data_IF_980503039337
#
_entry.id   IF_980503039337
#
_cell.length_a   1.000
_cell.length_b   1.000
_cell.length_c   1.000
_cell.angle_alpha   90.00
_cell.angle_beta   90.00
_cell.angle_gamma   90.00
#
_symmetry.space_group_name_H-M   'P 1'
#
loop_
_entity.id
_entity.type
_entity.pdbx_description
1 polymer ?
#
# COMPACT_ATOMS: atom_id res chain seq x y z
N UNK A 1 6.52 2.95 -67.07
CA UNK A 1 7.05 3.17 -66.35
C UNK A 1 7.16 4.20 -65.94
N UNK A 2 5.93 4.29 -64.48
CA UNK A 2 6.19 5.19 -63.58
C UNK A 2 6.30 4.64 -62.25
N UNK A 3 7.38 5.30 -61.47
CA UNK A 3 7.60 4.77 -59.83
C UNK A 3 7.08 6.17 -59.41
N UNK A 4 6.27 5.50 -58.47
CA UNK A 4 6.00 6.82 -56.99
C UNK A 4 7.38 6.49 -56.09
N UNK A 5 7.57 7.82 -55.41
CA UNK A 5 8.24 7.92 -54.43
C UNK A 5 7.99 7.15 -53.30
N UNK A 6 8.23 6.68 -52.24
CA UNK A 6 7.83 6.15 -51.40
C UNK A 6 7.82 7.31 -49.99
N UNK A 7 6.78 7.84 -49.39
CA UNK A 7 6.95 8.98 -48.45
C UNK A 7 7.27 8.14 -46.98
N UNK A 8 8.65 8.75 -46.34
CA UNK A 8 9.31 8.16 -45.27
C UNK A 8 8.44 9.22 -44.07
N UNK A 9 7.81 8.48 -43.35
CA UNK A 9 7.85 8.82 -41.79
C UNK A 9 8.66 10.09 -41.20
N UNK A 10 8.86 11.52 -41.19
CA UNK A 10 9.77 12.06 -40.86
C UNK A 10 9.48 11.83 -39.14
N UNK A 11 10.79 11.19 -38.38
CA UNK A 11 10.97 11.03 -37.12
C UNK A 11 11.51 12.28 -36.04
N UNK A 12 10.45 13.56 -36.29
CA UNK A 12 11.14 14.66 -34.94
C UNK A 12 10.94 14.36 -34.04
N UNK A 13 12.20 13.78 -33.15
CA UNK A 13 11.99 13.44 -32.21
C UNK A 13 12.95 15.00 -31.53
N UNK A 14 11.84 16.05 -30.56
CA UNK A 14 12.33 16.95 -30.28
C UNK A 14 13.53 17.02 -29.08
N UNK A 15 14.99 17.33 -29.65
CA UNK A 15 15.60 17.37 -28.79
C UNK A 15 15.30 18.16 -26.75
N UNK A 16 15.20 17.02 -25.88
CA UNK A 16 14.72 17.58 -24.71
C UNK A 16 12.83 17.31 -24.60
N UNK A 17 12.62 16.60 -25.22
CA UNK A 17 10.84 15.89 -24.84
C UNK A 17 11.90 14.32 -24.32
N UNK A 18 11.74 14.34 -22.96
CA UNK A 18 11.27 13.18 -22.50
C UNK A 18 10.75 12.12 -23.14
N UNK A 19 10.94 10.97 -23.72
CA UNK A 19 10.20 10.20 -24.63
C UNK A 19 9.00 9.64 -23.63
N UNK A 20 7.47 10.02 -24.49
CA UNK A 20 6.35 9.65 -23.42
C UNK A 20 6.48 8.11 -23.01
N UNK A 21 6.63 8.78 -21.33
CA UNK A 21 7.35 6.90 -20.75
C UNK A 21 6.19 5.95 -20.90
N UNK A 22 6.14 4.92 -20.66
CA UNK A 22 4.87 3.75 -20.82
C UNK A 22 4.37 4.32 -19.47
N UNK A 23 3.44 5.11 -19.38
CA UNK A 23 2.65 5.34 -18.17
C UNK A 23 2.54 4.10 -17.13
N UNK A 24 3.28 3.42 -16.48
CA UNK A 24 3.51 2.18 -16.01
C UNK A 24 3.90 0.77 -17.39
N UNK A 25 3.88 -0.24 -16.66
CA UNK A 25 3.64 -1.70 -17.24
C UNK A 25 2.47 -1.66 -17.54
N UNK A 26 1.53 -1.17 -17.28
CA UNK A 26 0.34 -1.38 -17.85
C UNK A 26 -0.61 -0.60 -18.79
N UNK A 27 0.03 0.12 -19.61
CA UNK A 27 -0.62 1.42 -20.53
C UNK A 27 -0.68 2.56 -20.15
N UNK A 28 -0.21 3.69 -21.07
CA UNK A 28 -0.27 5.15 -20.73
C UNK A 28 -1.52 5.54 -20.32
N UNK A 29 -2.78 5.10 -20.62
CA UNK A 29 -3.92 5.84 -20.25
C UNK A 29 -4.55 5.84 -18.41
N UNK A 30 -3.84 6.97 -17.27
CA UNK A 30 -3.83 6.99 -16.05
C UNK A 30 -5.65 6.76 -15.82
N UNK A 31 -6.88 6.93 -16.78
CA UNK A 31 -8.05 6.53 -16.41
C UNK A 31 -8.44 4.97 -16.63
N UNK A 32 -7.40 4.27 -17.47
CA UNK A 32 -7.82 2.78 -18.06
C UNK A 32 -7.50 2.19 -16.47
N UNK A 33 -7.83 0.71 -15.99
CA UNK A 33 -7.02 0.17 -15.08
C UNK A 33 -5.87 -0.43 -16.00
N UNK A 34 -5.11 -0.99 -15.13
CA UNK A 34 -3.59 -1.39 -15.26
C UNK A 34 -3.89 -2.87 -16.06
N UNK A 35 -3.21 -2.98 -17.14
CA UNK A 35 -3.53 -4.15 -17.91
C UNK A 35 -2.63 -5.29 -17.77
N UNK A 36 -2.73 -6.36 -17.28
CA UNK A 36 -1.21 -7.25 -16.71
C UNK A 36 -1.64 -8.50 -17.60
N UNK A 37 -0.55 -8.66 -18.54
CA UNK A 37 0.14 -9.84 -18.64
C UNK A 37 -0.14 -11.07 -18.36
N UNK A 38 0.08 -12.31 -18.67
CA UNK A 38 -0.24 -13.65 -18.01
C UNK A 38 1.40 -13.89 -17.48
N UNK A 39 2.59 -13.38 -17.95
CA UNK A 39 4.12 -13.37 -17.81
C UNK A 39 3.94 -12.18 -16.29
N UNK A 40 3.45 -11.29 -16.24
CA UNK A 40 2.73 -10.62 -15.48
C UNK A 40 2.56 -11.13 -13.57
N UNK A 41 1.50 -11.96 -14.20
CA UNK A 41 0.49 -13.02 -12.92
C UNK A 41 1.69 -13.64 -12.95
N UNK A 42 2.08 -14.27 -13.35
CA UNK A 42 2.92 -15.67 -13.57
C UNK A 42 4.26 -15.07 -12.63
N UNK A 43 4.88 -14.21 -12.35
CA UNK A 43 6.16 -13.12 -11.57
C UNK A 43 4.98 -12.90 -10.51
N UNK A 44 3.64 -12.44 -10.40
CA UNK A 44 3.28 -12.47 -9.00
C UNK A 44 3.13 -13.39 -8.53
N UNK A 45 2.69 -14.49 -8.52
CA UNK A 45 2.31 -15.93 -8.35
C UNK A 45 3.76 -16.45 -7.78
N UNK A 46 4.55 -16.69 -8.49
CA UNK A 46 5.92 -16.89 -8.12
C UNK A 46 6.44 -16.04 -7.05
N UNK A 47 6.56 -15.02 -6.93
CA UNK A 47 7.09 -14.28 -5.68
C UNK A 47 5.86 -14.58 -4.52
N UNK A 48 4.95 -15.37 -4.36
CA UNK A 48 4.10 -15.46 -3.13
C UNK A 48 4.82 -16.73 -2.31
N UNK A 49 5.12 -17.83 -3.86
CA UNK A 49 5.68 -19.25 -3.23
C UNK A 49 7.22 -19.10 -2.95
N UNK A 50 7.76 -18.22 -3.63
CA UNK A 50 9.03 -18.49 -3.48
C UNK A 50 10.56 -17.47 -2.81
N UNK A 51 9.02 -16.57 -2.58
CA UNK A 51 10.63 -15.41 -1.46
C UNK A 51 9.52 -15.35 -0.09
N UNK A 52 8.80 -16.09 0.19
CA UNK A 52 8.51 -16.38 1.69
C UNK A 52 9.64 -16.08 2.89
N UNK A 53 9.51 -15.40 3.72
CA UNK A 53 10.27 -15.24 4.52
C UNK A 53 11.89 -14.63 4.68
N UNK A 54 11.76 -14.01 2.81
CA UNK A 54 13.13 -13.17 2.48
C UNK A 54 12.90 -11.45 3.10
N UNK A 55 13.33 -11.17 3.68
CA UNK A 55 13.86 -9.54 4.61
C UNK A 55 14.96 -8.96 4.13
N UNK A 56 14.50 -7.74 3.18
CA UNK A 56 12.99 -7.39 2.44
C UNK A 56 13.52 -8.33 1.06
N UNK A 57 12.52 -8.03 0.19
CA UNK A 57 12.37 -8.80 -0.72
C UNK A 57 13.12 -7.34 -1.76
N UNK A 58 12.17 -6.10 -2.12
CA UNK A 58 13.14 -5.40 -2.59
C UNK A 58 12.63 -3.97 -1.77
N UNK A 59 13.27 -2.68 -2.15
CA UNK A 59 12.91 -1.24 -1.97
C UNK A 59 12.87 -0.15 -3.39
N UNK A 60 11.81 0.31 -2.68
CA UNK A 60 11.41 1.11 -4.27
C UNK A 60 11.05 2.57 -3.68
N UNK A 61 11.63 3.62 -4.35
CA UNK A 61 10.89 4.94 -3.86
C UNK A 61 9.37 5.28 -4.61
N UNK A 62 8.82 6.42 -4.05
CA UNK A 62 7.59 6.59 -4.35
C UNK A 62 7.47 6.76 -6.24
N UNK A 63 8.78 7.53 -6.71
CA UNK A 63 9.23 8.13 -7.52
C UNK A 63 8.94 6.63 -8.95
N UNK A 64 9.89 6.03 -8.18
CA UNK A 64 9.97 4.72 -9.34
C UNK A 64 8.66 3.94 -8.83
N UNK A 65 8.36 3.73 -8.04
CA UNK A 65 6.95 3.09 -7.84
C UNK A 65 5.81 4.25 -8.85
N UNK A 66 5.45 5.13 -8.74
CA UNK A 66 5.26 6.32 -9.52
C UNK A 66 5.66 6.26 -11.60
N UNK A 67 6.51 5.91 -11.80
CA UNK A 67 7.13 6.06 -13.03
C UNK A 67 6.66 4.44 -13.76
N UNK A 68 6.53 3.58 -13.20
CA UNK A 68 6.36 2.49 -13.17
C UNK A 68 4.99 1.90 -12.89
N UNK A 69 4.23 1.92 -12.35
CA UNK A 69 2.44 2.10 -12.08
C UNK A 69 1.93 3.34 -13.38
N UNK A 70 2.83 4.39 -13.60
CA UNK A 70 1.94 5.12 -14.20
C UNK A 70 1.62 6.76 -13.14
N UNK A 71 2.91 7.96 -13.69
CA UNK A 71 2.73 8.94 -12.69
C UNK A 71 1.61 9.91 -12.32
N UNK A 72 0.34 9.85 -13.25
CA UNK A 72 -1.01 10.08 -13.30
C UNK A 72 -2.12 9.25 -12.87
N UNK A 73 -1.15 8.29 -12.55
CA UNK A 73 -2.46 7.31 -12.02
C UNK A 73 -2.52 7.75 -10.43
N UNK A 74 -3.86 7.61 -9.98
CA UNK A 74 -4.09 7.14 -8.48
C UNK A 74 -3.46 6.58 -7.57
N UNK A 75 -3.16 6.25 -6.55
CA UNK A 75 -2.64 5.46 -6.35
C UNK A 75 -3.22 4.89 -4.75
N UNK A 76 -3.30 4.06 -3.81
CA UNK A 76 -4.28 3.30 -2.51
C UNK A 76 -3.22 3.50 -1.28
N UNK A 77 -2.00 3.75 -1.83
CA UNK A 77 -0.69 4.32 -1.04
C UNK A 77 -0.39 5.34 -0.90
N UNK A 78 0.21 5.85 0.27
CA UNK A 78 0.43 6.95 0.77
C UNK A 78 2.10 7.46 -0.23
N UNK A 79 2.78 8.58 -0.94
CA UNK A 79 3.18 8.51 -1.46
C UNK A 79 4.19 10.09 -1.04
N UNK A 80 4.53 10.60 0.30
CA UNK A 80 4.86 11.22 0.94
C UNK A 80 5.93 12.20 0.42
N UNK A 81 6.55 11.44 0.06
CA UNK A 81 7.32 12.85 -1.50
C UNK A 81 6.57 13.56 -2.36
N UNK A 82 6.05 12.18 -2.91
CA UNK A 82 5.82 13.13 -4.06
C UNK A 82 4.12 13.82 -3.98
N UNK A 83 3.82 13.82 -2.76
CA UNK A 83 2.57 14.32 -2.47
C UNK A 83 3.24 15.52 -1.54
N UNK A 84 4.10 15.59 -1.07
CA UNK A 84 4.73 17.60 -1.00
C UNK A 84 4.87 17.73 -2.00
N UNK A 85 5.99 17.28 -3.27
CA UNK A 85 6.32 17.78 -4.53
C UNK A 85 4.99 17.47 -5.83
N UNK A 86 3.80 17.44 -5.51
CA UNK A 86 3.11 17.22 -6.42
C UNK A 86 3.31 18.15 -7.64
N UNK A 87 3.78 19.02 -8.06
CA UNK A 87 4.74 19.97 -9.29
C UNK A 87 5.65 19.46 -9.76
N UNK A 88 6.59 18.52 -9.18
CA UNK A 88 7.77 17.85 -9.62
C UNK A 88 7.46 16.09 -9.96
N UNK A 89 6.29 15.54 -9.42
CA UNK A 89 5.49 14.09 -10.18
C UNK A 89 6.61 13.23 -11.50
N UNK A 90 5.82 14.38 -12.18
CA UNK A 90 5.90 13.78 -13.73
C UNK A 90 7.68 13.75 -13.97
N UNK A 91 8.34 14.91 -13.46
CA UNK A 91 9.91 14.67 -13.84
C UNK A 91 10.71 13.88 -13.03
N UNK A 92 9.87 13.83 -11.22
CA UNK A 92 10.82 12.95 -10.53
C UNK A 92 10.64 11.62 -11.04
N UNK A 93 9.42 10.96 -11.23
CA UNK A 93 9.77 10.13 -12.20
C UNK A 93 9.78 9.25 -13.35
N UNK A 94 10.15 10.52 -14.05
CA UNK A 94 10.88 10.22 -15.57
C UNK A 94 12.48 10.09 -14.92
N UNK A 95 12.61 10.81 -14.08
CA UNK A 95 14.32 10.99 -13.53
C UNK A 95 14.60 9.02 -12.83
N UNK A 96 13.96 8.66 -12.37
CA UNK A 96 13.73 7.74 -11.61
C UNK A 96 13.67 6.63 -12.41
N UNK A 97 13.41 6.26 -13.72
CA UNK A 97 12.56 5.32 -14.43
C UNK A 97 14.04 5.49 -15.75
N UNK A 98 14.51 6.36 -16.15
CA UNK A 98 16.00 6.56 -16.85
C UNK A 98 17.05 6.09 -15.66
N UNK A 99 16.94 6.09 -14.70
CA UNK A 99 18.11 5.57 -13.52
C UNK A 99 17.61 4.19 -13.61
N UNK A 100 16.39 3.13 -13.58
CA UNK A 100 15.84 1.92 -13.15
C UNK A 100 16.27 1.43 -14.64
N UNK A 101 16.29 2.15 -16.09
CA UNK A 101 16.75 1.31 -17.03
C UNK A 101 17.97 1.80 -17.44
N UNK A 102 18.97 2.44 -16.62
CA UNK A 102 20.74 2.07 -16.69
C UNK A 102 20.96 1.64 -15.84
N UNK A 103 20.41 1.12 -14.66
CA UNK A 103 20.71 0.32 -13.71
C UNK A 103 20.30 -1.46 -14.28
N UNK A 104 19.51 -1.86 -15.26
CA UNK A 104 19.10 -2.99 -16.06
C UNK A 104 17.46 -3.64 -15.14
N UNK A 105 16.75 -2.71 -14.03
CA UNK A 105 16.23 -2.97 -13.49
C UNK A 105 14.44 -3.13 -14.88
N UNK A 106 14.71 -1.99 -15.44
CA UNK A 106 14.00 -2.07 -16.38
C UNK A 106 14.83 -1.91 -17.56
N UNK A 107 14.06 -3.00 -18.64
CA UNK A 107 14.29 -3.11 -19.79
C UNK A 107 13.34 -2.98 -21.09
N UNK A 108 13.69 -2.87 -22.53
CA UNK A 108 12.92 -3.14 -23.28
C UNK A 108 13.08 -4.41 -24.09
N UNK A 109 12.12 -5.39 -24.13
CA UNK A 109 11.41 -6.87 -25.07
C UNK A 109 11.00 -6.70 -25.77
N UNK A 110 11.07 -8.00 -27.25
CA UNK A 110 10.13 -7.36 -28.41
C UNK A 110 9.15 -8.50 -27.77
N UNK A 111 8.19 -7.85 -28.10
CA UNK A 111 6.84 -8.86 -27.76
C UNK A 111 6.60 -9.83 -28.77
N UNK A 112 6.19 -10.97 -28.18
CA UNK A 112 6.00 -12.42 -29.18
C UNK A 112 4.50 -12.32 -29.74
N UNK A 113 5.34 -12.50 -31.30
CA UNK A 113 4.11 -12.41 -31.57
C UNK A 113 3.90 -10.88 -33.18
N UNK A 114 4.18 -9.82 -32.33
CA UNK A 114 3.66 -8.71 -32.73
C UNK A 114 5.11 -7.88 -33.18
N UNK A 115 6.12 -8.64 -32.63
CA UNK A 115 7.31 -8.02 -32.64
C UNK A 115 7.49 -6.31 -32.05
N UNK A 116 6.52 -6.02 -31.61
CA UNK A 116 6.26 -4.39 -30.96
C UNK A 116 7.26 -4.33 -29.78
N UNK A 117 8.37 -3.45 -29.55
CA UNK A 117 9.45 -2.64 -28.24
C UNK A 117 8.06 -2.55 -27.01
N UNK A 118 8.28 -3.89 -26.45
CA UNK A 118 7.94 -2.95 -25.00
C UNK A 118 8.89 -3.00 -23.49
N UNK A 119 8.40 -1.95 -22.99
CA UNK A 119 9.28 -2.23 -21.55
C UNK A 119 8.83 -2.97 -20.56
N UNK A 120 9.74 -3.91 -19.99
CA UNK A 120 9.41 -4.37 -18.57
C UNK A 120 10.44 -4.41 -17.46
N UNK A 121 9.97 -4.34 -16.39
CA UNK A 121 11.04 -4.12 -15.33
C UNK A 121 11.32 -5.83 -14.67
N UNK A 122 12.28 -5.60 -13.85
CA UNK A 122 12.57 -7.42 -13.34
C UNK A 122 11.12 -7.72 -12.70
N UNK A 123 11.39 -9.29 -12.71
CA UNK A 123 9.99 -10.07 -12.49
C UNK A 123 9.59 -9.63 -10.96
N UNK A 124 10.38 -8.73 -10.30
CA UNK A 124 10.25 -8.97 -8.71
C UNK A 124 9.36 -8.16 -8.57
N UNK A 125 10.04 -6.60 -9.46
CA UNK A 125 9.30 -5.48 -9.14
C UNK A 125 7.90 -5.75 -9.69
N UNK A 126 7.76 -6.48 -10.87
CA UNK A 126 6.44 -6.48 -11.51
C UNK A 126 5.53 -7.02 -10.64
N UNK A 127 6.43 -8.03 -10.05
CA UNK A 127 5.37 -9.26 -9.33
C UNK A 127 4.98 -8.18 -8.20
N UNK A 128 5.52 -7.59 -7.56
CA UNK A 128 4.78 -6.73 -6.54
C UNK A 128 3.94 -5.78 -6.77
N UNK A 129 4.36 -5.23 -7.83
CA UNK A 129 3.32 -3.81 -8.72
C UNK A 129 1.63 -4.61 -9.18
N UNK A 130 1.72 -5.84 -9.73
CA UNK A 130 0.88 -6.79 -9.71
C UNK A 130 0.05 -7.26 -7.90
N UNK A 131 0.60 -7.52 -7.48
CA UNK A 131 -0.04 -7.92 -6.33
C UNK A 131 -0.19 -6.01 -5.10
N UNK A 132 -0.08 -5.40 -5.59
CA UNK A 132 -0.34 -4.13 -5.00
C UNK A 132 -1.86 -3.76 -5.46
N UNK A 133 -2.15 -4.07 -6.94
CA UNK A 133 -2.86 -3.33 -7.87
C UNK A 133 -4.41 -4.77 -7.80
N UNK A 134 -4.26 -5.85 -7.48
CA UNK A 134 -5.13 -7.28 -7.60
C UNK A 134 -4.85 -7.84 -6.20
N UNK A 135 -4.87 -7.16 -5.31
CA UNK A 135 -5.37 -7.58 -4.41
C UNK A 135 -6.93 -7.90 -4.02
N UNK A 136 -7.38 -8.77 -3.20
CA UNK A 136 -8.97 -8.65 -2.87
C UNK A 136 -9.32 -8.12 -1.58
N UNK A 137 -8.19 -8.30 -0.99
CA UNK A 137 -8.17 -7.68 0.63
C UNK A 137 -7.00 -6.62 0.71
N UNK A 138 -7.16 -5.45 1.03
CA UNK A 138 -6.43 -4.52 1.38
C UNK A 138 -6.18 -3.61 2.76
N UNK A 139 -5.44 -4.05 3.78
CA UNK A 139 -5.04 -3.52 4.57
C UNK A 139 -4.59 -2.38 5.00
N UNK A 140 -4.55 -1.16 5.63
CA UNK A 140 -3.49 -0.46 5.91
C UNK A 140 -3.61 0.07 7.70
N UNK A 141 -2.06 0.28 7.90
CA UNK A 141 -2.31 0.38 9.27
C UNK A 141 -1.25 1.50 9.52
N UNK A 142 -1.73 2.81 9.32
CA UNK A 142 -1.09 4.23 9.64
C UNK A 142 -0.81 4.76 11.49
N UNK A 143 0.26 4.44 11.97
CA UNK A 143 0.39 4.30 13.47
C UNK A 143 1.11 5.55 13.59
N UNK A 144 0.49 6.39 14.51
CA UNK A 144 0.93 7.45 15.16
C UNK A 144 1.33 7.66 16.07
N UNK A 145 2.66 7.34 16.23
CA UNK A 145 3.50 6.89 17.84
C UNK A 145 3.77 8.75 18.08
N UNK A 146 3.82 8.91 19.51
CA UNK A 146 4.03 9.94 20.17
C UNK A 146 5.47 9.97 20.62
N UNK A 147 6.23 10.78 20.36
CA UNK A 147 8.27 10.89 20.41
C UNK A 147 8.16 12.55 21.25
N UNK A 148 9.34 12.22 21.98
CA UNK A 148 10.11 13.62 21.77
C UNK A 148 10.49 14.49 21.17
N UNK A 149 10.62 14.26 19.99
CA UNK A 149 11.38 15.00 18.70
C UNK A 149 9.82 15.31 18.17
N UNK A 150 8.16 14.65 18.71
CA UNK A 150 6.84 14.85 18.00
C UNK A 150 6.51 14.00 16.89
N UNK A 151 4.78 13.77 16.78
CA UNK A 151 4.53 12.47 15.84
C UNK A 151 5.38 11.88 15.01
N UNK A 152 5.45 10.94 15.19
CA UNK A 152 6.09 10.28 13.37
C UNK A 152 4.70 9.15 13.51
N UNK A 153 5.24 9.03 11.73
CA UNK A 153 3.74 8.64 11.19
C UNK A 153 4.81 7.28 10.85
N UNK A 154 3.98 5.45 11.19
CA UNK A 154 4.47 4.73 10.39
C UNK A 154 3.32 4.19 9.78
N UNK A 155 4.08 3.51 8.26
CA UNK A 155 2.42 3.42 7.40
C UNK A 155 2.92 1.82 7.12
N UNK A 156 2.46 0.85 7.11
CA UNK A 156 2.11 -0.61 6.91
C UNK A 156 0.95 -0.51 5.98
N UNK A 157 1.78 -1.90 4.91
CA UNK A 157 0.28 -2.20 4.21
C UNK A 157 0.48 -3.42 3.98
N UNK A 158 -0.91 -4.16 4.00
CA UNK A 158 -0.76 -5.70 3.45
C UNK A 158 -1.96 -6.19 2.38
N UNK A 159 -1.32 -6.21 1.38
CA UNK A 159 -1.70 -6.91 0.13
C UNK A 159 -2.11 -8.61 0.11
N UNK A 160 -3.29 -8.97 0.70
CA UNK A 160 -3.60 -10.33 0.99
C UNK A 160 -4.49 -11.01 -0.53
N UNK A 161 -3.44 -12.19 -0.78
CA UNK A 161 -3.74 -12.78 -1.63
C UNK A 161 -3.64 -14.68 -1.09
N UNK A 162 -4.54 -15.28 -2.28
CA UNK A 162 -4.99 -16.95 -1.25
C UNK A 162 -3.52 -17.36 -0.95
N UNK A 163 -2.21 -17.39 -2.05
CA UNK A 163 -0.90 -17.88 -1.53
C UNK A 163 -0.20 -16.80 -0.69
N UNK A 164 -0.58 -16.14 -0.26
CA UNK A 164 0.25 -15.12 0.92
C UNK A 164 0.03 -13.97 1.28
N UNK A 165 0.84 -12.99 1.46
CA UNK A 165 0.91 -11.26 1.78
C UNK A 165 1.55 -11.10 1.24
N UNK A 166 1.08 -9.80 0.97
CA UNK A 166 3.12 -8.78 0.22
C UNK A 166 2.55 -7.81 1.54
N UNK A 167 3.61 -7.41 2.26
CA UNK A 167 3.80 -6.58 3.21
C UNK A 167 4.49 -4.93 2.20
N UNK A 168 4.10 -4.11 2.36
CA UNK A 168 4.38 -2.88 2.43
C UNK A 168 4.67 -2.06 3.24
N UNK A 169 6.12 -1.92 3.72
CA UNK A 169 6.48 -0.60 4.71
C UNK A 169 6.80 0.83 4.04
N UNK A 170 5.98 1.95 4.41
CA UNK A 170 6.34 3.13 3.90
C UNK A 170 6.94 4.35 5.02
N UNK A 171 7.73 4.44 4.23
CA UNK A 171 9.02 5.69 5.20
C UNK A 171 8.45 6.97 5.08
N UNK A 172 7.90 7.85 5.83
CA UNK A 172 8.13 9.29 5.85
C UNK A 172 9.47 9.85 4.45
N UNK A 173 10.24 9.14 4.12
CA UNK A 173 11.28 9.73 3.05
C UNK A 173 10.59 9.40 1.15
N UNK A 174 9.98 8.54 1.50
CA UNK A 174 8.96 7.68 0.41
C UNK A 174 9.68 6.99 -0.07
N UNK A 175 10.28 6.05 0.93
CA UNK A 175 10.96 4.79 0.33
C UNK A 175 9.64 3.65 1.13
N UNK A 176 9.59 2.60 0.21
CA UNK A 176 9.13 1.52 -0.15
C UNK A 176 9.37 0.13 0.20
N UNK A 177 9.28 -0.40 1.62
CA UNK A 177 10.06 -1.87 1.55
C UNK A 177 8.99 -2.59 1.39
N UNK A 178 9.42 -3.95 0.26
CA UNK A 178 8.31 -4.90 0.51
C UNK A 178 8.87 -6.08 0.28
N UNK A 179 7.96 -6.74 1.71
CA UNK A 179 7.71 -8.63 2.19
C UNK A 179 7.30 -8.82 1.82
N UNK A 180 7.45 -10.33 1.39
CA UNK A 180 6.31 -11.32 1.36
C UNK A 180 6.34 -12.61 2.89
N UNK A 181 4.89 -12.69 3.24
CA UNK A 181 4.91 -13.17 4.42
C UNK A 181 3.83 -14.26 4.57
N UNK A 182 3.78 -15.35 4.79
CA UNK A 182 2.91 -15.89 5.44
C UNK A 182 1.79 -15.44 6.22
N UNK A 183 0.59 -15.54 5.63
CA UNK A 183 -0.46 -14.91 6.44
C UNK A 183 -0.77 -14.73 8.15
N UNK A 184 0.05 -16.36 8.73
CA UNK A 184 0.13 -16.10 10.05
C UNK A 184 1.44 -15.11 10.56
N UNK A 185 1.93 -15.15 9.58
CA UNK A 185 3.48 -13.92 9.93
C UNK A 185 3.14 -12.99 9.67
N UNK A 186 2.38 -12.24 8.66
CA UNK A 186 1.71 -11.07 9.02
C UNK A 186 0.70 -10.77 10.15
N UNK A 187 -0.12 -11.86 10.51
CA UNK A 187 -1.28 -11.33 11.59
C UNK A 187 -0.31 -11.03 12.61
N UNK A 188 0.85 -12.24 13.17
CA UNK A 188 1.95 -11.84 13.96
C UNK A 188 2.53 -10.06 14.31
N UNK A 189 3.10 -9.90 13.05
CA UNK A 189 3.26 -8.40 12.89
C UNK A 189 2.21 -7.41 12.64
N UNK A 190 1.42 -7.58 12.44
CA UNK A 190 0.25 -6.64 12.91
C UNK A 190 -0.12 -6.57 14.32
N UNK A 191 -0.66 -7.67 15.26
CA UNK A 191 -0.58 -7.35 16.27
C UNK A 191 0.65 -7.14 17.25
N UNK A 192 2.08 -6.69 16.89
CA UNK A 192 3.01 -6.22 17.30
C UNK A 192 2.42 -4.73 16.95
N UNK A 193 2.14 -4.58 15.86
CA UNK A 193 1.86 -3.11 15.46
C UNK A 193 0.86 -2.24 16.40
N UNK A 194 -0.24 -3.06 16.88
CA UNK A 194 -1.45 -2.37 17.52
C UNK A 194 -0.95 -2.63 18.84
N UNK A 195 0.25 -3.90 19.46
CA UNK A 195 0.31 -4.13 20.86
C UNK A 195 1.89 -4.45 20.83
N UNK A 196 2.47 -3.15 20.91
CA UNK A 196 3.81 -3.19 20.69
C UNK A 196 4.56 -3.44 22.03
N UNK A 197 3.80 -2.77 23.49
CA UNK A 197 4.21 -3.14 24.79
C UNK A 197 4.03 -4.34 25.47
N UNK A 198 2.99 -5.20 24.83
CA UNK A 198 2.52 -6.38 24.80
C UNK A 198 1.86 -6.21 26.67
N UNK A 199 0.79 -5.40 26.43
CA UNK A 199 0.09 -5.11 27.35
C UNK A 199 -1.53 -5.66 27.20
N UNK A 200 -1.49 -5.89 26.04
CA UNK A 200 -3.40 -6.33 25.94
C UNK A 200 -3.56 -7.82 26.68
N UNK A 201 -4.32 -7.91 28.27
CA UNK A 201 -4.01 -8.38 29.18
C UNK A 201 -5.64 -9.25 29.65
N UNK A 202 -6.56 -8.33 29.41
CA UNK A 202 -8.09 -8.52 29.84
C UNK A 202 -8.87 -8.14 28.73
N UNK A 203 -9.40 -8.57 27.93
CA UNK A 203 -10.65 -7.82 27.68
C UNK A 203 -11.75 -7.29 28.39
N UNK A 204 -12.16 -6.17 28.15
CA UNK A 204 -13.26 -5.40 28.46
C UNK A 204 -14.96 -5.38 27.85
N UNK A 205 -15.45 -5.30 28.41
CA UNK A 205 -17.11 -4.97 27.86
C UNK A 205 -17.06 -4.00 27.05
N UNK A 206 -17.66 -3.90 25.94
CA UNK A 206 -17.54 -2.64 25.16
C UNK A 206 -18.32 -1.70 25.43
N UNK A 207 -18.31 0.00 25.57
CA UNK A 207 -18.33 0.84 26.18
C UNK A 207 -18.85 1.74 24.67
N UNK A 208 -19.84 2.56 24.83
CA UNK A 208 -20.36 3.28 23.64
C UNK A 208 -20.76 4.85 24.20
N UNK A 209 -19.79 5.66 23.22
CA UNK A 209 -19.57 6.98 23.94
C UNK A 209 -20.04 7.93 22.03
N UNK A 210 -21.06 8.71 22.42
CA UNK A 210 -21.08 9.73 20.85
C UNK A 210 -20.06 10.52 21.00
N UNK A 211 -19.83 10.89 19.75
CA UNK A 211 -18.80 11.93 18.99
C UNK A 211 -18.65 13.08 20.57
N UNK A 212 -19.91 13.70 20.28
CA UNK A 212 -20.13 14.76 20.99
C UNK A 212 -19.94 14.46 22.50
N UNK A 213 -20.20 13.80 23.11
CA UNK A 213 -20.32 13.75 24.87
C UNK A 213 -18.34 12.90 24.71
N UNK A 214 -17.31 12.68 23.68
CA UNK A 214 -16.46 11.85 24.51
C UNK A 214 -15.70 13.04 24.62
N UNK A 215 -15.63 14.40 24.61
CA UNK A 215 -14.56 15.25 25.27
C UNK A 215 -14.77 15.51 26.61
N UNK A 216 -16.12 15.45 27.36
CA UNK A 216 -16.12 15.38 28.48
C UNK A 216 -16.77 14.20 29.58
N UNK A 217 -16.15 13.06 28.68
CA UNK A 217 -16.25 11.77 28.79
C UNK A 217 -14.80 11.21 29.77
N UNK A 218 -15.24 10.27 31.02
CA UNK A 218 -13.64 9.66 31.43
C UNK A 218 -12.65 9.04 30.45
N UNK A 219 -13.31 8.84 29.72
CA UNK A 219 -12.32 8.03 28.55
C UNK A 219 -11.53 9.33 28.05
N UNK A 220 -11.99 10.24 27.80
CA UNK A 220 -11.18 11.18 27.31
C UNK A 220 -9.21 11.34 27.33
N UNK A 221 -9.65 11.42 29.34
CA UNK A 221 -8.45 11.10 29.75
C UNK A 221 -7.79 10.36 30.00
N UNK A 222 -8.30 8.79 29.61
CA UNK A 222 -7.29 7.40 29.32
C UNK A 222 -7.02 7.33 28.04
N UNK A 223 -7.14 7.86 26.97
CA UNK A 223 -7.26 8.08 25.23
C UNK A 223 -6.01 9.66 25.45
N UNK A 224 -5.98 9.98 26.15
CA UNK A 224 -4.99 11.65 26.38
C UNK A 224 -3.59 10.61 26.58
N UNK A 225 -3.35 9.74 27.43
CA UNK A 225 -2.27 8.47 27.98
C UNK A 225 -1.71 8.03 26.48
N UNK A 226 -2.87 8.00 25.38
CA UNK A 226 -2.27 7.14 24.22
C UNK A 226 -1.10 7.10 23.94
N UNK A 227 -0.25 6.30 23.97
CA UNK A 227 1.40 6.17 23.10
C UNK A 227 1.61 6.16 21.72
N UNK A 228 0.96 5.10 21.51
CA UNK A 228 0.49 5.19 20.09
C UNK A 228 -0.87 5.20 19.65
N UNK A 229 -1.47 5.90 18.22
CA UNK A 229 -2.92 5.54 17.94
C UNK A 229 -2.40 4.43 16.21
N UNK A 230 -2.87 3.78 16.21
CA UNK A 230 -3.01 3.00 14.92
C UNK A 230 -4.85 3.08 14.16
N UNK A 231 -4.50 3.69 12.98
CA UNK A 231 -5.86 3.81 12.24
C UNK A 231 -5.54 2.37 11.43
N UNK A 232 -6.65 1.57 11.09
CA UNK A 232 -6.73 0.16 10.43
C UNK A 232 -7.98 0.71 9.23
N UNK A 233 -7.12 0.72 8.01
CA UNK A 233 -8.46 0.90 7.02
C UNK A 233 -8.34 -0.45 6.29
N UNK A 234 -9.46 -1.27 6.04
CA UNK A 234 -9.83 -2.19 5.24
C UNK A 234 -10.32 -1.86 4.24
N UNK A 235 -9.80 -2.66 3.06
CA UNK A 235 -10.68 -2.54 1.83
C UNK A 235 -10.92 -3.53 0.94
N UNK A 236 -12.11 -4.18 1.04
CA UNK A 236 -12.60 -5.12 0.52
C UNK A 236 -12.94 -4.94 -1.42
N UNK A 237 -12.00 -5.39 -2.22
CA UNK A 237 -12.06 -4.73 -3.35
C UNK A 237 -13.37 -5.09 -4.78
N UNK A 238 -13.79 -6.05 -4.41
CA UNK A 238 -14.79 -7.20 -4.65
C UNK A 238 -16.37 -6.38 -4.55
N UNK A 239 -16.55 -6.17 -2.75
CA UNK A 239 -17.47 -5.16 -2.65
C UNK A 239 -17.80 -3.62 -3.07
N UNK A 240 -16.55 -3.00 -2.60
CA UNK A 240 -16.12 -1.72 -2.62
C UNK A 240 -16.49 -1.23 -1.42
N UNK A 241 -16.25 -2.04 -0.31
CA UNK A 241 -16.63 -1.74 0.89
C UNK A 241 -15.19 -1.25 1.85
N UNK A 242 -15.55 -0.28 2.53
CA UNK A 242 -14.51 0.17 3.40
C UNK A 242 -14.50 0.10 5.17
N UNK A 243 -14.04 -0.69 5.74
CA UNK A 243 -14.03 -0.40 7.55
C UNK A 243 -12.77 0.26 7.92
N UNK A 244 -13.36 0.79 8.98
CA UNK A 244 -11.93 1.69 9.75
C UNK A 244 -12.06 1.24 11.07
N UNK A 245 -11.27 0.78 11.53
CA UNK A 245 -10.75 0.50 13.43
C UNK A 245 -9.84 1.66 13.88
N UNK A 246 -9.53 1.90 15.05
CA UNK A 246 -8.79 2.81 15.63
C UNK A 246 -8.60 2.07 16.89
N UNK A 247 -6.94 2.08 16.84
CA UNK A 247 -6.46 1.05 18.17
C UNK A 247 -5.72 2.29 18.41
N UNK A 248 -5.70 1.98 20.07
CA UNK A 248 -5.15 3.05 20.82
C UNK A 248 -4.20 2.07 21.94
N UNK A 249 -3.06 2.15 21.79
CA UNK A 249 -1.83 0.98 22.91
C UNK A 249 -1.30 2.34 23.81
N UNK A 250 -2.21 1.63 25.19
CA UNK A 250 -1.90 2.45 26.30
C UNK A 250 -1.05 1.87 26.89
N UNK A 251 -0.88 2.60 27.79
CA UNK A 251 0.64 1.92 29.12
C UNK A 251 0.35 0.71 29.51
N UNK A 252 -1.05 0.46 29.73
CA UNK A 252 -1.50 -0.49 30.42
C UNK A 252 -2.75 -1.58 30.19
N UNK A 253 -2.79 -1.07 28.46
CA UNK A 253 -4.02 -1.77 28.06
C UNK A 253 -3.92 -1.69 26.58
N UNK A 254 -4.64 -2.12 25.45
CA UNK A 254 -5.10 -1.80 24.12
C UNK A 254 -6.64 -1.74 24.18
N UNK A 255 -7.20 -0.44 23.78
CA UNK A 255 -8.60 0.00 23.42
C UNK A 255 -8.74 -0.31 21.80
N UNK A 256 -9.71 -0.97 21.57
CA UNK A 256 -10.11 -0.22 19.74
C UNK A 256 -11.48 0.09 19.59
N UNK A 257 -11.61 1.06 18.62
CA UNK A 257 -12.66 1.60 18.95
C UNK A 257 -13.42 1.98 17.15
N UNK A 258 -14.20 1.80 17.06
CA UNK A 258 -15.35 1.57 15.74
C UNK A 258 -16.58 2.91 15.73
N UNK A 259 -16.66 3.84 14.88
CA UNK A 259 -18.10 4.24 14.68
C UNK A 259 -18.96 3.44 14.13
N UNK A 260 -20.24 3.54 15.30
CA UNK A 260 -21.10 3.07 14.60
C UNK A 260 -21.90 4.05 13.76
N UNK A 261 -22.50 3.30 12.48
CA UNK A 261 -23.20 4.48 12.06
C UNK A 261 -22.44 5.85 11.40
N UNK A 262 -21.14 5.82 10.72
CA UNK A 262 -19.95 6.82 10.66
C UNK A 262 -21.52 7.76 9.77
N UNK A 263 -21.75 8.06 9.01
CA UNK A 263 -22.74 8.50 7.82
C UNK A 263 -23.36 9.37 8.45
N UNK A 264 -23.61 9.57 10.40
CA UNK A 264 -24.38 10.48 10.52
C UNK A 264 -23.86 11.59 11.30
N UNK A 265 -24.46 12.39 11.66
CA UNK A 265 -24.07 14.12 12.38
C UNK A 265 -23.14 13.65 13.98
N UNK A 266 -23.71 12.95 14.23
CA UNK A 266 -22.99 12.58 16.09
C UNK A 266 -23.34 11.05 16.11
N UNK A 267 -22.14 10.18 15.41
CA UNK A 267 -21.99 8.93 15.47
C UNK A 267 -21.84 8.22 16.78
N UNK A 268 -22.54 7.13 17.34
CA UNK A 268 -21.85 6.31 18.39
C UNK A 268 -20.64 5.71 18.13
N UNK A 269 -19.64 5.96 18.99
CA UNK A 269 -18.26 4.79 18.84
C UNK A 269 -18.33 4.06 20.26
N UNK A 270 -17.93 2.73 19.33
CA UNK A 270 -17.99 1.35 20.21
C UNK A 270 -16.29 1.88 20.60
N UNK A 271 -16.16 1.63 22.11
CA UNK A 271 -14.87 1.34 22.20
C UNK A 271 -14.71 0.32 23.29
N UNK A 272 -13.86 -0.63 22.99
CA UNK A 272 -13.16 -2.14 23.81
C UNK A 272 -11.76 -2.30 23.95
N UNK A 273 -11.46 -2.87 25.50
CA UNK A 273 -10.04 -3.45 25.66
C UNK A 273 -10.42 -4.68 25.32
N UNK A 274 -9.10 -4.64 24.22
CA UNK A 274 -9.34 -6.44 24.00
C UNK A 274 -7.63 -6.83 24.62
N UNK A 275 -7.93 -8.15 24.81
CA UNK A 275 -6.85 -9.14 25.31
C UNK A 275 -6.15 -9.42 23.83
N UNK A 276 -5.13 -10.32 23.87
CA UNK A 276 -4.09 -11.20 23.72
C UNK A 276 -4.97 -11.91 22.01
N UNK A 277 -5.57 -12.48 22.71
CA UNK A 277 -7.06 -13.38 21.69
C UNK A 277 -7.33 -12.70 21.10
N UNK A 278 -8.17 -11.60 21.74
CA UNK A 278 -9.25 -10.78 20.21
C UNK A 278 -8.02 -9.86 19.72
N UNK A 279 -7.04 -9.32 20.23
CA UNK A 279 -6.07 -8.91 19.00
C UNK A 279 -6.18 -10.05 18.30
N UNK A 280 -4.91 -11.26 18.19
CA UNK A 280 -4.85 -12.05 17.30
C UNK A 280 -6.16 -12.40 16.15
N UNK A 281 -7.01 -12.62 16.66
CA UNK A 281 -7.99 -12.67 15.88
C UNK A 281 -8.58 -11.86 15.02
N UNK A 282 -8.57 -10.70 15.97
CA UNK A 282 -8.49 -9.56 14.85
C UNK A 282 -7.61 -9.50 13.63
N UNK A 283 -6.02 -9.37 14.14
CA UNK A 283 -5.40 -9.36 13.07
C UNK A 283 -4.66 -10.63 11.92
N UNK A 284 -6.05 -11.57 11.84
CA UNK A 284 -5.78 -12.83 11.05
C UNK A 284 -7.04 -12.68 10.32
N UNK A 285 -8.41 -12.12 11.10
CA UNK A 285 -9.36 -11.61 9.87
C UNK A 285 -8.37 -10.12 8.93
N UNK A 286 -7.56 -9.27 9.46
CA UNK A 286 -7.59 -8.30 8.89
C UNK A 286 -6.50 -8.49 7.92
N UNK A 287 -5.46 -9.71 7.79
CA UNK A 287 -4.97 -9.73 6.58
C UNK A 287 -4.98 -11.37 6.21
N UNK A 288 -5.94 -11.77 6.63
CA UNK A 288 -6.32 -13.18 5.83
C UNK A 288 -7.40 -13.37 5.33
N UNK A 289 -8.21 -14.16 4.87
CA UNK A 289 -9.63 -14.42 3.59
C UNK A 289 -10.25 -14.80 5.00
N UNK A 290 -11.45 -13.70 5.26
CA UNK A 290 -12.48 -14.30 5.52
C UNK A 290 -13.33 -15.93 4.88
N UNK A 291 -13.03 -16.44 5.95
CA UNK A 291 -13.22 -18.30 5.31
C UNK A 291 -14.96 -18.22 5.00
#
# INVERSE_FOLDING_TARGET
MSAHPADRPDGSETPGEVPDLPAGIGGTDPDLPPQHTSEDLAAAAALLTEAQGREPLLTLTDEQIAALDGYARAQFVAAPWLDEHPEQRRLASGIALRAMVASGQVHQRTEPGTGAPTWRAAPEITGCLVLRRTAPLFTTAERTVQTEQGPQVHRLHWYVHEAGVLEEEVSAAGLHRFTVLPAEAAASRLTAVLDPDRVARAGGAPLHVSVSALAGHPLAERLARTRALTVLTVVHTAEGSVQQLHAYALPDAVLTMEALDPGTEDPELEFREVDQADLQALASVLVGRAG
#
